data_IF_424582923952
#
_entry.id   IF_424582923952
#
_cell.length_a   1.000
_cell.length_b   1.000
_cell.length_c   1.000
_cell.angle_alpha   90.00
_cell.angle_beta   90.00
_cell.angle_gamma   90.00
#
_symmetry.space_group_name_H-M   'P 1'
#
loop_
_entity.id
_entity.type
_entity.pdbx_description
1 polymer ?
#
# COMPACT_ATOMS: atom_id res chain seq x y z
N UNK A 1 -41.80 -22.92 1.82
CA UNK A 1 -41.74 -24.23 2.59
C UNK A 1 -42.36 -24.93 4.28
N UNK A 2 -43.00 -23.76 5.13
CA UNK A 2 -43.72 -24.05 5.89
C UNK A 2 -45.11 -25.42 5.57
N UNK A 3 -45.68 -25.17 4.67
CA UNK A 3 -46.95 -25.65 3.96
C UNK A 3 -46.49 -27.69 3.71
N UNK A 4 -45.26 -27.86 3.67
CA UNK A 4 -44.93 -29.36 2.71
C UNK A 4 -44.86 -30.12 4.35
N UNK A 5 -43.80 -29.13 5.56
CA UNK A 5 -43.88 -30.17 6.59
C UNK A 5 -45.11 -31.01 7.63
N UNK A 6 -46.09 -29.58 7.54
CA UNK A 6 -47.39 -30.27 8.44
C UNK A 6 -48.18 -31.24 7.49
N UNK A 7 -47.62 -31.38 5.79
CA UNK A 7 -48.71 -32.59 5.56
C UNK A 7 -48.02 -33.34 5.43
N UNK A 8 -47.16 -33.88 5.78
CA UNK A 8 -46.15 -35.49 5.91
C UNK A 8 -46.78 -35.93 7.26
N UNK A 9 -46.60 -35.27 8.65
CA UNK A 9 -46.95 -36.19 9.43
C UNK A 9 -48.67 -36.04 9.45
N UNK A 10 -49.46 -35.77 9.33
CA UNK A 10 -51.03 -35.79 8.71
C UNK A 10 -50.95 -36.87 8.48
N UNK A 11 -50.24 -37.19 6.89
CA UNK A 11 -50.21 -38.60 6.38
C UNK A 11 -50.04 -39.70 7.21
N UNK A 12 -49.29 -39.73 8.07
CA UNK A 12 -48.57 -40.80 8.83
C UNK A 12 -49.56 -41.08 10.07
N UNK A 13 -50.36 -40.19 10.91
CA UNK A 13 -51.32 -40.34 11.12
C UNK A 13 -52.66 -40.77 10.89
N UNK A 14 -52.84 -40.94 9.25
CA UNK A 14 -53.66 -41.49 8.79
C UNK A 14 -53.42 -43.06 8.31
N UNK A 15 -52.46 -43.05 8.15
CA UNK A 15 -51.95 -43.79 7.77
C UNK A 15 -52.06 -45.28 9.13
N UNK A 16 -51.75 -44.72 10.32
CA UNK A 16 -51.65 -45.56 11.44
C UNK A 16 -53.11 -45.76 12.25
N UNK A 17 -54.09 -44.91 11.81
CA UNK A 17 -55.50 -45.13 12.07
C UNK A 17 -55.74 -46.17 10.99
N UNK A 18 -55.95 -46.13 9.66
CA UNK A 18 -55.96 -46.86 8.86
C UNK A 18 -55.87 -48.30 8.82
N UNK A 19 -54.91 -48.75 9.74
CA UNK A 19 -53.93 -49.73 9.86
C UNK A 19 -54.68 -50.54 10.90
N UNK A 20 -54.59 -49.78 11.78
CA UNK A 20 -55.27 -50.39 12.84
C UNK A 20 -56.89 -50.30 12.98
N UNK A 21 -57.41 -49.91 12.17
CA UNK A 21 -58.80 -50.01 11.46
C UNK A 21 -59.21 -51.53 11.46
N UNK A 22 -57.84 -51.79 10.23
CA UNK A 22 -58.21 -52.98 9.34
C UNK A 22 -57.83 -54.61 10.19
N UNK A 23 -57.07 -53.99 11.46
CA UNK A 23 -57.04 -55.27 12.43
C UNK A 23 -58.22 -55.57 12.90
N UNK A 24 -58.95 -55.05 13.43
CA UNK A 24 -60.64 -55.28 13.87
C UNK A 24 -61.70 -56.14 12.82
N UNK A 25 -61.55 -57.23 13.45
CA UNK A 25 -62.53 -58.70 12.96
C UNK A 25 -63.75 -58.03 12.73
N UNK A 26 -63.96 -58.04 11.71
CA UNK A 26 -65.55 -57.79 11.45
C UNK A 26 -66.83 -59.08 11.94
N UNK A 27 -66.15 -60.09 12.54
CA UNK A 27 -67.36 -60.80 12.92
C UNK A 27 -67.48 -60.66 14.63
N UNK A 28 -66.33 -59.35 15.00
CA UNK A 28 -67.20 -59.19 16.51
C UNK A 28 -67.99 -57.85 16.79
N UNK A 29 -69.03 -58.08 15.84
CA UNK A 29 -70.44 -57.62 16.22
C UNK A 29 -70.98 -58.03 17.08
N UNK A 30 -70.52 -57.15 18.54
CA UNK A 30 -71.04 -57.99 19.77
C UNK A 30 -72.25 -57.96 19.91
N UNK A 31 -73.04 -58.76 20.40
CA UNK A 31 -74.54 -58.09 21.13
C UNK A 31 -74.28 -57.51 22.45
N UNK A 32 -73.58 -56.56 22.66
CA UNK A 32 -73.48 -56.00 24.30
C UNK A 32 -74.12 -55.97 24.59
N UNK A 33 -75.05 -56.11 25.88
CA UNK A 33 -75.88 -55.63 26.79
C UNK A 33 -76.00 -54.26 26.79
N UNK A 34 -76.99 -53.73 26.81
CA UNK A 34 -77.46 -52.56 27.08
C UNK A 34 -76.58 -51.42 28.17
N UNK A 35 -76.45 -52.68 29.33
CA UNK A 35 -75.55 -52.02 30.30
C UNK A 35 -73.96 -51.80 30.15
N UNK A 36 -73.39 -52.86 29.21
CA UNK A 36 -72.38 -53.28 29.31
C UNK A 36 -71.72 -51.81 28.24
N UNK A 37 -72.42 -51.32 27.58
CA UNK A 37 -72.69 -50.30 26.13
C UNK A 37 -72.06 -49.05 27.25
N UNK A 38 -72.57 -49.17 28.42
CA UNK A 38 -72.79 -47.09 28.55
C UNK A 38 -71.43 -47.53 29.29
N UNK A 39 -70.89 -48.35 29.86
CA UNK A 39 -69.23 -48.52 30.56
C UNK A 39 -68.64 -48.23 29.06
N UNK A 40 -68.63 -48.72 28.07
CA UNK A 40 -67.47 -48.86 27.26
C UNK A 40 -67.58 -47.48 26.44
N UNK A 41 -68.41 -46.79 26.57
CA UNK A 41 -68.65 -45.72 25.90
C UNK A 41 -68.48 -44.79 27.33
N UNK A 42 -68.40 -44.31 28.82
CA UNK A 42 -67.62 -43.77 29.73
C UNK A 42 -66.33 -44.06 29.56
N UNK A 43 -65.59 -45.21 29.70
CA UNK A 43 -64.05 -45.47 29.40
C UNK A 43 -63.77 -45.03 27.82
N UNK A 44 -64.43 -45.40 26.82
CA UNK A 44 -63.66 -44.58 25.57
C UNK A 44 -64.15 -42.75 25.83
N UNK A 45 -64.84 -42.89 26.20
CA UNK A 45 -64.54 -40.95 26.69
C UNK A 45 -63.23 -40.15 27.50
N UNK A 46 -63.27 -41.55 28.56
CA UNK A 46 -61.64 -41.33 29.34
C UNK A 46 -61.05 -41.06 28.79
N UNK A 47 -60.80 -42.37 28.24
CA UNK A 47 -59.10 -42.36 26.72
C UNK A 47 -59.67 -41.43 25.51
N UNK A 48 -60.36 -40.90 25.11
CA UNK A 48 -60.84 -39.34 23.99
C UNK A 48 -60.07 -38.67 25.09
N UNK A 49 -60.39 -38.17 26.63
CA UNK A 49 -60.19 -37.03 27.23
C UNK A 49 -58.13 -36.95 27.73
N UNK A 50 -58.25 -37.88 27.84
CA UNK A 50 -56.82 -38.75 28.34
C UNK A 50 -55.70 -38.08 27.06
N UNK A 51 -56.23 -38.86 25.96
CA UNK A 51 -55.77 -38.04 24.39
C UNK A 51 -55.39 -36.85 24.23
N UNK A 52 -56.74 -35.52 24.38
CA UNK A 52 -56.88 -34.74 24.25
C UNK A 52 -55.77 -34.24 25.28
N UNK A 53 -55.83 -34.31 26.55
CA UNK A 53 -54.28 -33.78 27.27
C UNK A 53 -53.39 -34.01 26.87
N UNK A 54 -52.94 -35.23 26.55
CA UNK A 54 -51.58 -35.17 26.29
C UNK A 54 -51.13 -34.81 24.39
N UNK A 55 -52.30 -34.58 23.89
CA UNK A 55 -51.93 -33.62 22.63
C UNK A 55 -51.73 -32.45 22.84
N UNK A 56 -52.56 -32.02 23.44
CA UNK A 56 -53.01 -30.54 23.81
C UNK A 56 -51.21 -29.75 25.26
N UNK A 57 -50.74 -30.66 26.18
CA UNK A 57 -49.56 -30.61 26.34
C UNK A 57 -48.01 -30.73 25.60
N UNK A 58 -48.21 -31.77 24.51
CA UNK A 58 -47.27 -32.00 23.69
C UNK A 58 -47.28 -30.36 22.26
N UNK A 59 -48.19 -29.98 22.11
CA UNK A 59 -48.31 -28.66 21.32
C UNK A 59 -48.08 -27.76 21.93
N UNK A 60 -47.99 -27.73 23.22
CA UNK A 60 -47.82 -26.41 24.46
C UNK A 60 -46.14 -26.66 24.47
N UNK A 61 -46.00 -27.91 24.47
CA UNK A 61 -44.13 -27.81 24.69
C UNK A 61 -43.88 -27.50 23.28
N UNK A 62 -43.77 -28.10 22.51
CA UNK A 62 -43.74 -28.01 20.91
C UNK A 62 -43.64 -25.98 20.96
N UNK A 63 -44.80 -25.33 20.90
CA UNK A 63 -45.24 -23.83 20.53
C UNK A 63 -43.85 -23.25 21.49
N UNK A 64 -43.85 -23.85 22.98
CA UNK A 64 -43.18 -23.02 23.51
C UNK A 64 -41.63 -23.07 23.15
N UNK A 65 -41.30 -24.59 22.79
CA UNK A 65 -39.74 -24.44 22.42
C UNK A 65 -39.33 -24.03 21.03
N UNK A 66 -40.34 -23.51 20.40
CA UNK A 66 -40.32 -23.09 18.92
C UNK A 66 -40.01 -21.78 19.40
N UNK A 67 -40.97 -21.16 20.21
CA UNK A 67 -40.70 -19.65 20.66
C UNK A 67 -39.77 -18.80 21.57
N UNK A 68 -39.34 -20.14 21.84
CA UNK A 68 -37.63 -19.62 22.45
C UNK A 68 -36.76 -19.65 21.93
N UNK A 69 -37.01 -20.82 20.88
CA UNK A 69 -35.83 -20.37 19.55
C UNK A 69 -35.98 -19.36 18.56
N UNK A 70 -37.14 -18.70 18.57
CA UNK A 70 -37.45 -17.53 17.80
C UNK A 70 -36.91 -16.27 18.48
N UNK A 71 -37.08 -16.63 19.93
CA UNK A 71 -36.41 -15.60 20.55
C UNK A 71 -35.24 -15.13 20.41
N UNK A 72 -34.50 -16.52 20.81
CA UNK A 72 -32.89 -16.56 20.89
C UNK A 72 -32.70 -15.85 19.56
N UNK A 73 -33.39 -16.09 18.26
CA UNK A 73 -32.74 -15.80 16.85
C UNK A 73 -32.97 -14.48 16.96
N UNK A 74 -34.05 -13.89 17.54
CA UNK A 74 -34.35 -12.44 17.16
C UNK A 74 -33.52 -11.68 18.16
N UNK A 75 -33.10 -12.42 19.53
CA UNK A 75 -31.90 -11.34 20.47
C UNK A 75 -30.56 -11.68 19.72
N UNK A 76 -30.22 -12.36 19.11
CA UNK A 76 -29.26 -12.89 18.24
C UNK A 76 -28.61 -11.82 17.30
N UNK A 77 -29.63 -11.91 16.50
CA UNK A 77 -30.21 -10.70 15.11
C UNK A 77 -30.09 -9.05 15.53
N UNK A 78 -30.81 -9.06 16.86
CA UNK A 78 -31.30 -7.48 17.01
C UNK A 78 -29.53 -7.23 17.82
N UNK A 79 -28.66 -8.22 18.56
CA UNK A 79 -27.20 -7.79 18.76
C UNK A 79 -26.19 -7.52 17.71
N UNK A 80 -26.38 -8.46 16.73
CA UNK A 80 -25.67 -8.37 15.68
C UNK A 80 -26.12 -7.11 14.92
N UNK A 81 -26.99 -6.55 14.72
CA UNK A 81 -27.46 -4.98 14.22
C UNK A 81 -27.20 -4.05 14.45
N UNK A 82 -26.84 -4.26 15.88
CA UNK A 82 -26.12 -3.21 17.11
C UNK A 82 -24.94 -3.28 16.64
N UNK A 83 -24.31 -4.18 16.75
CA UNK A 83 -22.87 -3.91 16.42
C UNK A 83 -22.35 -3.53 15.02
N UNK A 84 -23.34 -3.80 14.13
CA UNK A 84 -23.23 -2.99 12.73
C UNK A 84 -23.31 -1.94 12.88
N UNK A 85 -24.50 -1.57 13.29
CA UNK A 85 -24.65 0.50 13.36
C UNK A 85 -23.12 0.59 14.00
N UNK A 86 -22.78 0.61 15.29
CA UNK A 86 -21.73 0.91 15.82
C UNK A 86 -20.30 1.00 14.77
N UNK A 87 -20.37 -0.08 14.30
CA UNK A 87 -19.34 0.08 13.49
C UNK A 87 -19.08 0.87 12.01
N UNK A 88 -20.91 1.06 11.29
CA UNK A 88 -20.99 2.16 10.78
C UNK A 88 -20.84 3.39 10.61
N UNK A 89 -21.07 3.81 12.54
CA UNK A 89 -20.84 5.11 12.97
C UNK A 89 -19.12 5.50 12.90
N UNK A 90 -18.66 4.40 13.10
CA UNK A 90 -17.20 4.68 12.86
C UNK A 90 -16.55 4.63 11.65
N UNK A 91 -16.99 4.13 11.05
CA UNK A 91 -16.61 4.29 9.64
C UNK A 91 -17.01 5.96 8.91
N UNK A 92 -18.31 5.91 9.26
CA UNK A 92 -18.86 7.72 8.76
C UNK A 92 -17.93 8.64 9.59
N UNK A 93 -17.50 8.44 10.99
CA UNK A 93 -16.47 9.34 11.59
C UNK A 93 -15.26 9.06 11.11
N UNK A 94 -14.59 7.83 10.23
CA UNK A 94 -13.11 7.93 9.41
C UNK A 94 -12.96 8.57 8.49
N UNK A 95 -14.31 8.72 7.90
CA UNK A 95 -14.51 9.06 6.07
C UNK A 95 -14.39 10.55 6.50
N UNK A 96 -15.30 11.27 7.44
CA UNK A 96 -15.06 12.99 8.06
C UNK A 96 -13.82 13.01 7.95
N UNK A 97 -13.10 12.43 9.14
CA UNK A 97 -11.85 12.68 9.33
C UNK A 97 -10.19 12.71 7.87
N UNK A 98 -11.36 11.56 7.38
CA UNK A 98 -10.63 11.63 6.09
C UNK A 98 -10.73 12.69 4.75
N UNK A 99 -12.08 13.37 4.74
CA UNK A 99 -12.41 14.71 3.81
C UNK A 99 -11.48 15.81 4.23
N UNK A 100 -11.41 16.27 5.63
CA UNK A 100 -10.58 17.00 6.34
C UNK A 100 -9.42 17.41 6.12
N UNK A 101 -8.82 16.15 6.32
CA UNK A 101 -7.43 16.01 5.35
C UNK A 101 -7.29 16.33 3.97
N UNK A 102 -7.90 16.01 2.99
CA UNK A 102 -7.88 15.90 1.73
C UNK A 102 -8.54 17.49 1.77
N UNK A 103 -9.21 18.12 2.20
CA UNK A 103 -9.35 19.75 2.07
C UNK A 103 -8.31 20.28 2.64
N UNK A 104 -7.59 19.99 3.46
CA UNK A 104 -6.05 20.38 3.81
C UNK A 104 -4.95 20.39 2.97
N UNK A 105 -4.55 18.99 2.31
CA UNK A 105 -4.00 19.44 1.55
C UNK A 105 -4.47 19.52 0.05
N UNK A 106 -5.56 20.02 -0.25
CA UNK A 106 -5.92 20.65 -1.31
C UNK A 106 -5.74 22.04 -1.38
N UNK A 107 -5.57 22.78 0.08
CA UNK A 107 -5.53 23.83 -0.01
C UNK A 107 -4.22 24.17 0.19
N UNK A 108 -2.93 23.48 0.50
CA UNK A 108 -1.83 23.49 0.85
C UNK A 108 -1.42 23.52 -0.95
N UNK A 109 -1.96 22.32 -1.53
CA UNK A 109 -1.61 22.36 -3.05
C UNK A 109 -1.45 23.76 -3.58
N UNK A 110 -2.50 23.93 -3.44
CA UNK A 110 -3.57 25.92 -4.25
C UNK A 110 -2.50 26.60 -4.00
N UNK A 111 -2.10 26.83 -2.22
CA UNK A 111 -1.02 27.76 -1.67
C UNK A 111 0.47 27.46 -2.21
N UNK A 112 0.95 26.25 -2.96
CA UNK A 112 1.85 26.27 -3.51
C UNK A 112 2.01 26.60 -5.07
N UNK A 113 0.91 26.33 -5.52
CA UNK A 113 1.04 26.91 -6.75
C UNK A 113 0.68 28.33 -7.39
N UNK A 114 0.30 28.75 -6.20
CA UNK A 114 0.39 30.47 -6.13
C UNK A 114 1.38 30.98 -5.70
N UNK A 115 2.07 30.51 -5.40
CA UNK A 115 3.69 30.69 -5.05
C UNK A 115 4.88 30.44 -6.27
N UNK A 116 4.78 29.57 -6.73
CA UNK A 116 5.13 28.65 -7.95
C UNK A 116 4.97 30.36 -9.13
N UNK A 117 3.82 29.87 -9.26
CA UNK A 117 2.88 30.91 -10.06
C UNK A 117 4.06 32.99 -9.93
N UNK A 118 3.78 32.57 -8.72
CA UNK A 118 4.85 34.00 -8.33
C UNK A 118 6.12 34.51 -8.42
N UNK A 119 7.00 33.24 -8.17
CA UNK A 119 8.33 32.69 -8.06
C UNK A 119 8.60 33.36 -9.86
N UNK A 120 7.61 32.11 -10.95
CA UNK A 120 7.37 32.80 -12.37
C UNK A 120 7.82 33.65 -12.71
N UNK A 121 6.14 34.69 -12.10
CA UNK A 121 6.64 35.87 -12.70
C UNK A 121 7.24 36.86 -12.17
N UNK A 122 8.11 36.71 -11.20
CA UNK A 122 9.34 37.42 -10.72
C UNK A 122 10.52 37.19 -11.53
N UNK A 123 10.96 35.78 -12.04
CA UNK A 123 11.70 35.58 -12.45
C UNK A 123 11.90 35.82 -13.81
N UNK A 124 10.90 35.81 -14.48
CA UNK A 124 10.16 36.56 -15.82
C UNK A 124 10.59 37.96 -16.26
N UNK A 125 10.26 38.72 -15.15
CA UNK A 125 10.89 40.19 -15.00
C UNK A 125 12.29 40.55 -14.86
N UNK A 126 13.05 39.79 -13.89
CA UNK A 126 14.35 39.50 -13.88
C UNK A 126 15.25 39.43 -14.86
N UNK A 127 14.78 38.27 -15.57
CA UNK A 127 15.05 37.84 -17.24
C UNK A 127 15.08 39.11 -18.11
N UNK A 128 14.17 39.38 -18.28
CA UNK A 128 13.41 40.47 -19.06
C UNK A 128 14.51 41.88 -18.47
N UNK A 129 14.97 42.60 -17.35
CA UNK A 129 15.79 43.18 -16.86
C UNK A 129 17.41 42.82 -17.35
N UNK A 130 17.56 41.78 -16.86
CA UNK A 130 19.01 40.89 -17.81
C UNK A 130 19.01 41.20 -18.85
N UNK A 131 18.20 40.77 -19.79
CA UNK A 131 18.03 41.15 -21.01
C UNK A 131 18.42 42.53 -21.58
N UNK A 132 17.62 43.70 -21.48
CA UNK A 132 17.34 44.82 -21.61
C UNK A 132 19.35 45.41 -21.06
N UNK A 133 19.57 45.34 -19.82
CA UNK A 133 20.96 45.75 -19.49
C UNK A 133 22.03 45.00 -20.22
N UNK A 134 22.05 43.74 -21.18
CA UNK A 134 22.94 43.00 -21.91
C UNK A 134 22.77 43.41 -23.08
N UNK A 135 21.32 44.20 -23.76
CA UNK A 135 21.40 45.21 -24.98
C UNK A 135 22.29 45.98 -24.66
N UNK A 136 22.25 47.58 -23.98
CA UNK A 136 22.46 48.44 -23.67
C UNK A 136 24.33 48.13 -23.22
N UNK A 137 24.51 47.17 -22.80
CA UNK A 137 26.09 46.74 -22.98
C UNK A 137 27.01 46.50 -24.01
N UNK A 138 26.02 45.70 -24.90
CA UNK A 138 26.49 45.35 -26.30
C UNK A 138 26.12 46.53 -27.61
N UNK A 139 25.50 47.45 -27.22
CA UNK A 139 25.46 48.93 -28.13
C UNK A 139 26.16 49.94 -27.80
N UNK A 140 26.79 49.54 -25.68
CA UNK A 140 28.02 50.15 -25.26
C UNK A 140 29.29 49.65 -26.38
N UNK A 141 29.58 48.94 -26.08
CA UNK A 141 30.70 48.29 -26.42
C UNK A 141 30.38 48.26 -28.22
N UNK A 142 29.95 48.11 -29.19
CA UNK A 142 29.79 48.26 -30.68
C UNK A 142 29.62 49.90 -31.00
N UNK A 143 29.53 50.89 -29.99
CA UNK A 143 30.19 52.42 -29.95
C UNK A 143 31.41 52.67 -29.52
N UNK A 144 31.75 51.87 -28.39
CA UNK A 144 33.28 51.97 -27.84
C UNK A 144 34.30 51.63 -28.72
N UNK A 145 34.12 49.97 -29.76
CA UNK A 145 34.72 49.35 -30.50
C UNK A 145 35.28 50.59 -31.93
N UNK A 146 34.38 51.16 -32.29
CA UNK A 146 34.72 52.47 -33.77
C UNK A 146 36.51 53.01 -33.52
N UNK A 147 37.41 52.41 -32.83
CA UNK A 147 38.57 53.14 -32.38
C UNK A 147 39.84 52.21 -32.01
N UNK A 148 39.62 51.05 -32.03
CA UNK A 148 40.25 50.12 -31.97
C UNK A 148 40.27 48.48 -32.90
N UNK A 149 40.83 48.72 -34.11
CA UNK A 149 41.17 47.46 -35.07
C UNK A 149 42.16 46.95 -34.39
N UNK A 150 42.31 46.00 -34.03
CA UNK A 150 42.96 44.45 -33.62
C UNK A 150 42.19 43.30 -33.86
N UNK A 151 43.31 42.76 -34.45
CA UNK A 151 43.19 41.21 -35.05
C UNK A 151 42.29 40.35 -34.01
N UNK A 152 41.52 39.34 -34.75
CA UNK A 152 40.90 38.12 -34.22
C UNK A 152 42.15 37.23 -33.33
N UNK A 153 42.18 37.36 -32.15
CA UNK A 153 42.25 36.49 -30.95
C UNK A 153 41.39 35.10 -30.87
N UNK A 154 42.14 34.30 -31.35
CA UNK A 154 41.08 32.63 -30.90
C UNK A 154 41.05 32.53 -29.97
N UNK A 155 39.83 32.56 -29.18
CA UNK A 155 39.30 32.23 -28.12
C UNK A 155 39.36 30.79 -28.25
N UNK A 156 40.70 30.09 -27.88
CA UNK A 156 40.37 28.47 -27.55
C UNK A 156 40.44 28.25 -26.27
N UNK A 157 38.94 28.07 -25.97
CA UNK A 157 38.26 27.32 -24.81
C UNK A 157 39.03 25.69 -24.61
N UNK A 158 40.12 26.53 -23.00
CA UNK A 158 40.95 25.22 -22.67
C UNK A 158 39.64 24.17 -21.81
N UNK A 159 39.31 23.63 -22.82
CA UNK A 159 38.24 22.39 -22.38
C UNK A 159 39.27 21.73 -21.18
N UNK A 160 38.88 21.78 -20.18
CA UNK A 160 39.59 20.52 -18.90
C UNK A 160 38.71 19.67 -19.48
N UNK A 161 40.06 18.89 -19.84
CA UNK A 161 39.26 17.41 -19.96
C UNK A 161 38.65 16.59 -18.87
N UNK A 162 37.56 16.79 -18.94
CA UNK A 162 36.60 16.34 -18.11
C UNK A 162 36.52 14.82 -18.56
N UNK A 163 36.71 13.97 -17.49
CA UNK A 163 36.78 12.60 -17.29
C UNK A 163 35.30 12.02 -17.86
N UNK A 164 34.65 11.25 -17.93
CA UNK A 164 33.67 10.53 -17.92
C UNK A 164 33.79 9.62 -16.49
N UNK A 165 32.68 9.63 -15.66
CA UNK A 165 32.57 8.82 -14.13
C UNK A 165 32.80 7.39 -14.77
N UNK A 166 33.16 6.19 -13.78
CA UNK A 166 33.33 5.29 -14.22
C UNK A 166 32.26 4.18 -13.00
N UNK A 167 31.76 2.97 -13.77
CA UNK A 167 31.19 2.32 -12.75
C UNK A 167 31.37 0.67 -13.23
N UNK A 168 31.07 0.05 -12.36
CA UNK A 168 31.85 -1.43 -12.65
C UNK A 168 30.47 -2.40 -12.36
N UNK A 169 29.52 -2.06 -11.00
CA UNK A 169 28.86 -2.48 -10.64
C UNK A 169 29.45 -3.88 -9.83
N UNK A 170 30.11 -3.26 -8.91
CA UNK A 170 30.80 -4.57 -8.11
C UNK A 170 30.42 -4.21 -6.59
N UNK A 171 30.87 -4.94 -5.46
CA UNK A 171 30.07 -4.83 -4.13
C UNK A 171 30.44 -3.61 -3.30
N UNK A 172 31.44 -2.75 -3.99
CA UNK A 172 31.94 -1.72 -2.96
C UNK A 172 31.57 -0.49 -3.72
N UNK A 173 30.76 -0.81 -5.24
CA UNK A 173 30.28 0.76 -5.83
C UNK A 173 29.20 1.10 -5.06
N UNK A 174 29.11 2.78 -5.74
CA UNK A 174 27.90 3.30 -5.23
C UNK A 174 27.34 3.33 -6.19
N UNK A 175 26.18 2.73 -7.01
CA UNK A 175 25.25 3.35 -7.94
C UNK A 175 25.04 4.42 -7.94
N UNK A 176 24.29 4.79 -6.95
CA UNK A 176 23.30 6.40 -7.29
C UNK A 176 24.51 7.45 -6.73
N UNK A 177 25.34 7.24 -6.48
CA UNK A 177 27.07 8.01 -6.37
C UNK A 177 27.65 8.28 -7.84
N UNK A 178 27.54 7.12 -8.62
CA UNK A 178 27.99 7.38 -9.94
C UNK A 178 26.58 7.98 -11.27
N UNK A 179 25.23 7.48 -11.21
CA UNK A 179 24.41 8.13 -11.29
C UNK A 179 24.54 9.55 -11.59
N UNK A 180 24.52 9.97 -10.48
CA UNK A 180 24.42 11.52 -10.05
C UNK A 180 25.88 12.02 -10.57
N UNK A 181 26.71 11.28 -10.70
CA UNK A 181 28.32 12.16 -10.90
C UNK A 181 28.37 12.07 -12.59
N UNK A 182 27.79 10.64 -13.33
CA UNK A 182 27.24 11.08 -14.46
C UNK A 182 26.17 12.18 -15.42
N UNK A 183 25.12 12.01 -14.72
CA UNK A 183 24.26 13.23 -14.75
C UNK A 183 24.82 14.58 -15.16
N UNK A 184 25.32 14.89 -13.79
CA UNK A 184 26.54 15.84 -13.98
C UNK A 184 27.35 16.32 -15.13
N UNK A 185 27.72 15.64 -15.41
CA UNK A 185 29.01 15.47 -16.45
C UNK A 185 28.19 15.23 -17.80
N UNK A 186 27.19 14.95 -17.75
CA UNK A 186 26.34 14.91 -19.20
C UNK A 186 25.65 16.61 -19.70
N UNK A 187 24.95 17.02 -18.12
CA UNK A 187 24.65 18.26 -18.34
C UNK A 187 25.70 19.33 -18.23
N UNK A 188 27.04 19.22 -18.03
CA UNK A 188 28.03 19.94 -17.85
C UNK A 188 28.61 19.91 -19.51
N UNK A 189 28.94 18.67 -19.98
CA UNK A 189 29.25 18.96 -21.39
C UNK A 189 28.51 19.17 -22.26
N UNK A 190 27.08 19.24 -22.35
CA UNK A 190 25.64 19.52 -22.86
C UNK A 190 25.93 18.82 -24.51
N UNK A 191 26.32 17.32 -24.19
CA UNK A 191 25.83 16.35 -25.28
C UNK A 191 24.64 16.47 -26.03
N UNK A 192 24.31 16.62 -27.34
CA UNK A 192 24.12 16.13 -27.84
C UNK A 192 23.29 14.98 -28.10
N UNK A 193 21.55 14.40 -28.06
CA UNK A 193 20.56 13.28 -27.67
C UNK A 193 21.62 11.68 -28.47
N UNK A 194 22.42 11.75 -29.90
CA UNK A 194 23.00 10.53 -30.67
C UNK A 194 24.26 10.23 -29.32
N UNK A 195 25.03 11.29 -29.22
CA UNK A 195 26.23 11.03 -28.10
C UNK A 195 25.97 10.57 -26.53
N UNK A 196 24.72 11.37 -26.06
CA UNK A 196 24.66 10.72 -24.88
C UNK A 196 24.80 9.04 -24.67
N UNK A 197 24.26 7.95 -25.16
CA UNK A 197 23.79 6.87 -25.19
C UNK A 197 25.65 6.28 -25.42
N UNK A 198 27.00 6.81 -26.33
CA UNK A 198 28.19 6.59 -26.53
C UNK A 198 28.91 7.28 -24.85
N UNK A 199 28.66 7.79 -24.42
CA UNK A 199 28.93 8.11 -22.86
C UNK A 199 28.51 7.25 -21.64
N UNK A 200 27.32 7.39 -22.11
CA UNK A 200 26.81 5.98 -21.18
C UNK A 200 27.56 4.72 -20.92
N UNK A 201 27.55 4.50 -22.39
CA UNK A 201 28.17 3.13 -22.59
C UNK A 201 29.81 3.65 -22.44
N UNK A 202 30.58 4.53 -22.82
CA UNK A 202 32.14 4.53 -22.06
C UNK A 202 32.55 4.78 -20.75
N UNK A 203 31.31 5.00 -19.84
CA UNK A 203 31.48 5.44 -18.56
C UNK A 203 31.19 3.89 -17.73
N UNK A 204 30.23 2.90 -18.40
CA UNK A 204 30.76 1.61 -17.52
C UNK A 204 31.62 0.52 -18.00
N UNK A 205 31.78 -0.32 -17.14
CA UNK A 205 32.93 -1.26 -17.43
C UNK A 205 32.79 -2.67 -16.83
N UNK A 206 33.40 -3.49 -17.11
CA UNK A 206 32.55 -5.01 -16.00
C UNK A 206 31.37 -5.61 -16.24
N UNK A 207 31.03 -5.79 -15.44
CA UNK A 207 29.64 -6.36 -15.52
C UNK A 207 28.75 -5.20 -15.65
N UNK A 208 28.65 -3.95 -15.38
CA UNK A 208 27.72 -3.27 -15.50
C UNK A 208 27.99 -2.57 -17.32
N UNK A 209 28.59 -2.73 -17.92
CA UNK A 209 28.90 -2.78 -19.25
C UNK A 209 28.67 -4.10 -19.72
N UNK A 210 28.69 -5.13 -19.71
CA UNK A 210 27.85 -6.24 -20.07
C UNK A 210 27.19 -6.37 -19.89
N UNK A 211 25.70 -5.56 -18.89
CA UNK A 211 24.76 -5.36 -18.39
C UNK A 211 23.97 -4.46 -19.17
N UNK A 212 24.53 -3.17 -19.83
CA UNK A 212 24.44 -2.19 -20.42
C UNK A 212 24.44 -2.70 -22.34
N UNK A 213 25.11 -3.38 -22.51
CA UNK A 213 25.06 -3.89 -23.74
C UNK A 213 24.27 -5.07 -24.05
N UNK A 214 23.20 -6.26 -22.90
CA UNK A 214 22.04 -6.47 -23.31
C UNK A 214 20.65 -5.58 -23.10
N UNK A 215 20.98 -4.36 -22.65
CA UNK A 215 19.90 -3.33 -22.50
C UNK A 215 19.61 -1.75 -23.79
N UNK A 216 20.76 -1.87 -23.98
CA UNK A 216 20.87 -0.63 -24.82
C UNK A 216 20.13 -0.18 -26.14
N UNK A 217 19.65 -0.94 -26.31
CA UNK A 217 18.51 -1.41 -27.40
C UNK A 217 17.18 -1.01 -27.16
N UNK A 218 17.19 -0.91 -25.46
CA UNK A 218 15.99 -0.17 -24.81
C UNK A 218 16.00 1.07 -24.32
N UNK A 219 17.29 1.43 -24.48
CA UNK A 219 17.64 3.14 -23.69
C UNK A 219 17.96 4.02 -25.00
N UNK A 220 16.53 4.57 -25.17
CA UNK A 220 16.56 5.97 -25.99
C UNK A 220 17.08 7.06 -25.75
N UNK A 221 16.96 7.45 -23.84
CA UNK A 221 16.96 8.36 -23.48
C UNK A 221 17.70 8.66 -22.41
N UNK A 222 18.14 9.17 -22.03
CA UNK A 222 18.55 9.25 -20.45
C UNK A 222 17.83 8.66 -19.23
N UNK A 223 16.85 9.77 -19.88
CA UNK A 223 15.94 8.85 -18.73
C UNK A 223 15.56 7.55 -18.34
N UNK A 224 15.55 6.95 -19.68
CA UNK A 224 15.37 5.25 -19.66
C UNK A 224 16.60 4.87 -19.33
N UNK A 225 17.67 5.26 -19.62
CA UNK A 225 19.02 4.67 -18.70
C UNK A 225 18.42 4.79 -17.10
N UNK A 226 18.17 5.97 -16.29
CA UNK A 226 17.82 6.06 -15.28
C UNK A 226 17.13 4.97 -14.83
N UNK A 227 16.18 4.70 -15.25
CA UNK A 227 15.20 3.78 -14.99
C UNK A 227 15.89 2.00 -14.90
N UNK A 228 16.40 1.73 -15.76
CA UNK A 228 16.97 0.30 -16.35
C UNK A 228 17.90 0.77 -15.29
N UNK A 229 18.83 0.94 -14.92
CA UNK A 229 19.92 1.49 -13.89
C UNK A 229 20.13 1.52 -12.80
N UNK A 230 18.46 1.77 -12.30
CA UNK A 230 17.65 2.09 -10.89
C UNK A 230 17.52 0.26 -10.82
N UNK A 231 16.75 0.00 -11.77
CA UNK A 231 15.98 -1.58 -11.32
C UNK A 231 17.42 -2.86 -11.53
N UNK A 232 18.26 -2.31 -12.53
CA UNK A 232 19.66 -3.42 -12.45
C UNK A 232 20.33 -3.00 -10.86
N UNK A 233 20.78 -1.84 -11.43
CA UNK A 233 22.07 -1.59 -9.91
C UNK A 233 21.56 -1.21 -8.59
N UNK A 234 20.46 -0.42 -7.91
CA UNK A 234 19.80 -0.23 -7.40
C UNK A 234 18.24 -0.42 -7.26
N UNK A 235 17.92 -1.87 -7.06
CA UNK A 235 17.50 -2.43 -6.71
C UNK A 235 16.69 -2.59 -5.01
N UNK A 236 15.42 -2.94 -5.05
CA UNK A 236 15.16 -3.01 -3.42
C UNK A 236 15.53 -3.73 -2.62
N UNK A 237 16.32 -4.78 -3.37
CA UNK A 237 17.50 -6.00 -3.11
C UNK A 237 18.85 -5.17 -2.10
N UNK A 238 19.59 -4.51 -2.93
CA UNK A 238 20.33 -3.39 -2.81
C UNK A 238 20.02 -2.46 -1.90
N UNK A 239 19.08 -1.93 -1.75
CA UNK A 239 18.27 -1.08 -0.94
C UNK A 239 18.44 -1.05 0.52
N UNK A 240 17.41 -2.82 0.91
CA UNK A 240 17.32 -3.54 2.06
C UNK A 240 18.83 -4.14 2.30
N UNK A 241 19.41 -4.37 1.78
CA UNK A 241 21.28 -4.76 1.95
C UNK A 241 22.16 -3.31 2.50
N UNK A 242 21.81 -2.27 2.16
CA UNK A 242 22.56 -1.03 2.42
C UNK A 242 21.71 -0.38 3.80
N UNK A 243 20.23 -0.41 3.76
CA UNK A 243 19.28 -0.57 4.90
C UNK A 243 19.91 -1.17 6.41
N UNK A 244 20.19 -2.41 6.01
CA UNK A 244 20.74 -3.18 6.63
C UNK A 244 21.77 -2.82 7.50
N UNK A 245 23.28 -2.43 6.54
CA UNK A 245 24.30 -2.16 6.55
C UNK A 245 24.39 -0.79 7.89
N UNK A 246 23.41 0.01 7.42
CA UNK A 246 22.63 1.04 8.53
C UNK A 246 22.45 1.37 9.70
N UNK A 247 21.42 0.07 9.65
CA UNK A 247 20.83 -0.19 10.49
C UNK A 247 21.24 -0.75 12.21
N UNK A 248 22.21 -2.32 11.37
CA UNK A 248 22.87 -3.11 11.98
C UNK A 248 24.15 -3.09 12.59
N UNK A 249 25.25 -1.92 11.43
CA UNK A 249 26.46 -1.82 11.21
C UNK A 249 26.70 -1.84 12.60
N UNK A 250 27.76 -2.34 13.67
CA UNK A 250 28.46 -1.80 14.48
C UNK A 250 29.86 -1.93 13.99
N UNK A 251 30.66 -0.81 15.13
CA UNK A 251 31.66 -0.57 14.79
C UNK A 251 32.78 -1.72 15.48
N UNK A 252 33.46 -2.09 15.13
CA UNK A 252 34.50 -2.94 15.44
C UNK A 252 36.29 -2.49 16.37
N UNK A 253 36.07 -2.25 17.22
CA UNK A 253 37.37 -1.86 18.01
C UNK A 253 38.57 -2.26 17.66
N UNK A 254 38.78 -3.51 16.88
CA UNK A 254 39.53 -4.38 16.07
C UNK A 254 40.06 -4.06 15.41
N UNK A 255 39.22 -3.16 14.41
CA UNK A 255 39.23 -3.24 13.01
C UNK A 255 40.70 -1.57 12.83
N UNK A 256 40.74 -2.43 11.27
CA UNK A 256 41.67 -1.22 11.03
C UNK A 256 41.35 -0.06 10.58
N UNK A 257 40.33 0.75 10.86
CA UNK A 257 39.84 1.93 10.66
C UNK A 257 39.40 2.50 11.99
N UNK A 258 39.66 3.49 12.05
CA UNK A 258 39.04 4.72 12.83
C UNK A 258 37.73 4.56 13.17
N UNK A 259 36.83 4.99 14.45
CA UNK A 259 35.87 5.94 14.56
C UNK A 259 34.88 6.46 13.36
N UNK A 260 35.85 7.57 12.80
CA UNK A 260 35.31 8.29 12.06
C UNK A 260 35.33 7.82 10.64
N UNK A 261 36.37 7.03 10.51
CA UNK A 261 36.40 6.60 9.29
C UNK A 261 35.05 5.64 9.33
N UNK A 262 35.10 5.03 9.95
CA UNK A 262 33.62 3.83 9.99
C UNK A 262 32.61 4.67 10.17
N UNK A 263 32.47 5.57 10.67
CA UNK A 263 31.19 6.62 10.83
C UNK A 263 30.82 7.52 9.27
N UNK A 264 32.49 7.53 8.75
CA UNK A 264 31.52 8.09 7.27
C UNK A 264 31.31 7.20 6.03
N UNK A 265 31.70 6.15 6.75
CA UNK A 265 32.01 4.77 5.33
C UNK A 265 29.77 4.22 5.65
N UNK A 266 29.52 4.58 6.93
CA UNK A 266 28.45 4.14 6.79
C UNK A 266 27.30 5.47 6.50
N UNK A 267 27.40 6.59 7.03
CA UNK A 267 27.02 7.75 6.35
C UNK A 267 26.81 7.73 4.86
N UNK A 268 27.92 6.97 4.41
CA UNK A 268 28.02 7.34 2.73
C UNK A 268 27.15 6.16 2.15
N UNK A 269 26.03 4.90 3.20
CA UNK A 269 25.23 4.63 2.55
C UNK A 269 24.32 5.37 2.55
N UNK A 270 23.80 5.93 4.07
CA UNK A 270 22.73 6.25 4.65
C UNK A 270 21.97 7.27 3.59
N UNK A 271 23.36 8.42 2.99
CA UNK A 271 23.08 9.34 2.28
C UNK A 271 22.35 8.96 0.58
N UNK A 272 22.70 7.62 0.22
CA UNK A 272 22.29 7.10 -1.20
C UNK A 272 21.30 6.40 -0.65
N UNK A 273 20.69 6.15 0.43
CA UNK A 273 19.31 5.35 0.68
C UNK A 273 18.54 6.69 0.39
N UNK A 274 17.40 6.77 -0.60
CA UNK A 274 16.77 7.50 -0.75
C UNK A 274 15.20 7.58 0.24
N UNK A 275 14.77 8.92 0.56
CA UNK A 275 13.89 9.29 1.40
C UNK A 275 12.86 9.85 0.87
N UNK A 276 12.62 9.54 -0.86
CA UNK A 276 11.42 10.31 -1.08
C UNK A 276 10.41 8.97 -1.79
N UNK A 277 10.68 7.90 -1.47
CA UNK A 277 9.76 6.65 -1.64
C UNK A 277 9.06 5.99 -0.85
N UNK A 278 9.32 5.94 0.47
CA UNK A 278 8.73 4.92 1.36
C UNK A 278 8.16 5.60 2.41
N UNK A 279 7.13 6.00 3.24
CA UNK A 279 6.81 7.19 4.45
C UNK A 279 7.08 5.99 5.48
N UNK A 280 7.61 5.03 5.37
CA UNK A 280 7.88 3.88 6.71
C UNK A 280 9.52 4.08 6.62
N UNK A 281 9.95 4.57 5.83
CA UNK A 281 11.68 4.76 5.47
C UNK A 281 12.30 5.86 5.78
N UNK A 282 11.81 7.19 5.57
CA UNK A 282 12.10 8.52 6.24
C UNK A 282 12.32 8.72 7.22
N UNK A 283 11.48 8.02 8.36
CA UNK A 283 11.76 7.80 9.85
C UNK A 283 12.65 7.16 10.23
N UNK A 284 12.73 6.16 9.30
CA UNK A 284 14.11 5.40 10.30
C UNK A 284 15.38 5.83 10.16
N UNK A 285 15.53 6.24 8.38
CA UNK A 285 16.67 7.38 8.34
C UNK A 285 16.93 8.55 9.29
N UNK A 286 16.18 9.16 10.14
CA UNK A 286 16.34 10.63 10.86
C UNK A 286 16.12 9.42 12.47
N UNK A 287 15.72 8.62 12.48
CA UNK A 287 15.66 7.96 13.76
C UNK A 287 17.15 6.94 13.61
N UNK A 288 17.73 6.15 12.87
CA UNK A 288 18.86 5.80 12.63
C UNK A 288 19.93 6.86 12.86
N UNK A 289 19.73 7.94 12.20
CA UNK A 289 20.94 9.30 12.44
C UNK A 289 21.00 9.25 14.14
N UNK A 290 19.58 9.30 14.87
CA UNK A 290 19.72 9.81 15.67
C UNK A 290 20.65 8.55 16.55
N UNK A 291 19.88 7.35 16.48
CA UNK A 291 20.72 5.97 16.95
C UNK A 291 22.22 6.35 16.67
N UNK A 292 22.69 6.33 15.58
CA UNK A 292 23.87 6.19 15.63
C UNK A 292 25.17 7.74 15.60
N UNK A 293 24.15 8.54 16.19
CA UNK A 293 24.51 9.72 17.25
C UNK A 293 24.29 9.68 18.67
N UNK A 294 23.37 8.65 19.18
CA UNK A 294 23.34 8.14 20.15
C UNK A 294 24.22 7.37 21.05
N UNK A 295 24.90 6.35 20.01
CA UNK A 295 26.18 5.65 20.23
C UNK A 295 27.23 6.73 20.09
N UNK A 296 27.24 7.62 19.35
CA UNK A 296 28.37 9.01 19.87
C UNK A 296 28.49 9.74 21.01
N UNK A 297 27.27 9.83 21.74
CA UNK A 297 27.19 10.47 22.57
C UNK A 297 27.07 9.99 24.36
N UNK A 298 27.08 8.25 24.38
CA UNK A 298 27.67 7.30 24.91
C UNK A 298 29.35 7.43 24.78
N UNK A 299 30.30 8.14 24.46
CA UNK A 299 31.43 8.13 23.86
C UNK A 299 32.52 9.07 24.74
N UNK A 300 31.86 10.30 25.17
CA UNK A 300 32.26 10.92 25.79
C UNK A 300 31.94 11.58 27.69
N UNK A 301 31.67 10.43 27.65
CA UNK A 301 31.25 9.80 29.28
C UNK A 301 32.15 8.91 29.38
#
# INVERSE_FOLDING_TARGET
MRSSLARADNSRIDELVSDKLKEVDPKYVFSVAPEDADKICENVRSMIDQLESVVDSRVEEQVRIALNKVNGMAEDAWSTSQMMLEQNKNILRHLELLNEKYTEMRRQQNGLSDKIESLKNEFEKDADELMARVGDLETRMRLGSRERSVAPENHMQASAKLKPPKFKAEAKDKPMKYFRALQRYVTAVNFEYEHVTCVIAASLEGNARTWYDAVESRINSFADFEREFKNCCWNESVQAEWGRKVEYGKYDISSKWSRVEYASYIWGFAKELDTSGNPGCSMLSLKNMSHSLRNYKLIYE
#
